data_IF_059283721816
#
_entry.id   IF_059283721816
#
_cell.length_a   1.000
_cell.length_b   1.000
_cell.length_c   1.000
_cell.angle_alpha   90.00
_cell.angle_beta   90.00
_cell.angle_gamma   90.00
#
_symmetry.space_group_name_H-M   'P 1'
#
loop_
_entity.id
_entity.type
_entity.pdbx_description
1 polymer ?
#
# COMPACT_ATOMS: atom_id res chain seq x y z
N UNK A 1 28.76 -25.21 -13.85
CA UNK A 1 27.42 -25.30 -12.80
C UNK A 1 26.56 -26.06 -13.74
N UNK A 2 25.66 -27.26 -13.33
CA UNK A 2 24.95 -28.35 -13.95
C UNK A 2 23.47 -27.73 -13.92
N UNK A 3 23.10 -28.31 -15.60
CA UNK A 3 21.45 -27.87 -15.21
C UNK A 3 20.87 -28.16 -14.63
N UNK A 4 20.88 -29.76 -14.38
CA UNK A 4 20.57 -30.61 -13.14
C UNK A 4 20.69 -30.25 -12.10
N UNK A 5 22.06 -29.45 -11.10
CA UNK A 5 22.70 -28.91 -9.86
C UNK A 5 21.52 -27.19 -9.83
N UNK A 6 20.89 -26.85 -11.20
CA UNK A 6 19.78 -25.70 -10.81
C UNK A 6 18.38 -26.75 -11.03
N UNK A 7 18.17 -27.50 -11.30
CA UNK A 7 16.84 -27.34 -11.38
C UNK A 7 16.72 -28.32 -9.89
N UNK A 8 17.32 -28.72 -9.44
CA UNK A 8 17.58 -29.31 -7.51
C UNK A 8 17.39 -28.23 -6.71
N UNK A 9 18.05 -26.96 -7.05
CA UNK A 9 18.05 -26.07 -6.04
C UNK A 9 16.83 -25.19 -6.75
N UNK A 10 16.25 -25.12 -7.35
CA UNK A 10 15.17 -24.42 -8.28
C UNK A 10 13.48 -25.11 -7.12
N UNK A 11 13.61 -27.30 -7.48
CA UNK A 11 12.81 -27.66 -6.88
C UNK A 11 13.15 -27.77 -5.29
N UNK A 12 14.02 -27.35 -4.68
CA UNK A 12 13.86 -27.11 -2.95
C UNK A 12 13.91 -25.76 -2.82
N UNK A 13 14.00 -24.61 -3.73
CA UNK A 13 13.16 -23.63 -2.90
C UNK A 13 11.91 -23.49 -3.30
N UNK A 14 11.21 -23.91 -4.79
CA UNK A 14 9.95 -23.95 -4.57
C UNK A 14 9.14 -24.92 -3.36
N UNK A 15 9.92 -25.50 -3.11
CA UNK A 15 9.57 -26.68 -2.23
C UNK A 15 9.97 -26.00 -0.53
N UNK A 16 10.79 -25.68 -0.46
CA UNK A 16 10.88 -24.93 0.89
C UNK A 16 10.45 -22.98 0.74
N UNK A 17 10.13 -22.80 -0.29
CA UNK A 17 9.41 -21.50 -0.15
C UNK A 17 8.02 -21.39 0.34
N UNK A 18 7.52 -20.64 1.28
CA UNK A 18 6.94 -21.10 2.35
C UNK A 18 5.31 -20.44 1.27
N UNK A 19 4.88 -21.50 1.09
CA UNK A 19 3.68 -21.24 0.51
C UNK A 19 2.82 -20.73 1.70
N UNK A 20 1.93 -19.21 1.20
CA UNK A 20 1.03 -18.35 1.33
C UNK A 20 0.47 -19.36 2.09
N UNK A 21 0.35 -19.49 3.85
CA UNK A 21 -0.97 -20.26 4.02
C UNK A 21 -2.21 -19.12 3.70
N UNK A 22 -3.05 -19.42 3.02
CA UNK A 22 -4.22 -18.47 2.71
C UNK A 22 -5.00 -18.10 3.45
N UNK A 23 -4.72 -18.97 4.95
CA UNK A 23 -5.67 -18.77 6.21
C UNK A 23 -5.03 -18.29 7.56
N UNK A 24 -3.78 -17.76 7.05
CA UNK A 24 -3.28 -16.96 8.35
C UNK A 24 -3.49 -15.08 8.17
N UNK A 25 -4.03 -14.82 9.01
CA UNK A 25 -4.00 -13.42 9.00
C UNK A 25 -2.44 -12.93 8.96
N UNK A 26 -2.24 -12.31 8.02
CA UNK A 26 -1.25 -11.56 7.76
C UNK A 26 -0.94 -9.83 8.21
N UNK A 27 0.78 -9.41 8.24
CA UNK A 27 0.21 -7.92 8.21
C UNK A 27 0.14 -7.56 6.54
N UNK A 28 -0.82 -6.72 6.80
CA UNK A 28 -1.07 -5.92 5.60
C UNK A 28 0.00 -4.47 4.68
N UNK A 29 0.03 -4.59 3.96
CA UNK A 29 1.16 -4.59 3.32
C UNK A 29 1.69 -2.79 3.47
N UNK A 30 0.73 -1.96 3.91
CA UNK A 30 0.73 -0.60 4.31
C UNK A 30 1.44 -0.19 6.28
N UNK A 31 0.82 -1.52 6.78
CA UNK A 31 1.43 -1.74 7.81
C UNK A 31 3.19 -2.36 8.06
N UNK A 32 3.41 -3.54 6.93
CA UNK A 32 4.77 -3.92 6.71
C UNK A 32 5.55 -3.13 6.30
N UNK A 33 4.83 -1.99 5.19
CA UNK A 33 6.17 -0.60 4.71
C UNK A 33 5.92 0.04 5.91
N UNK A 34 5.08 0.27 6.54
CA UNK A 34 5.21 1.44 7.83
C UNK A 34 6.40 0.73 8.67
N UNK A 35 6.04 -0.10 9.04
CA UNK A 35 7.88 -0.82 9.82
C UNK A 35 8.97 -1.11 9.12
N UNK A 36 9.42 -1.41 8.28
CA UNK A 36 10.39 -1.43 7.65
C UNK A 36 10.61 0.30 7.42
N UNK A 37 10.15 1.32 6.75
CA UNK A 37 10.40 2.26 6.91
C UNK A 37 10.40 3.33 8.40
N UNK A 38 10.04 2.24 9.48
CA UNK A 38 10.42 2.66 11.31
C UNK A 38 9.43 4.11 11.43
N UNK A 39 8.34 4.17 10.34
CA UNK A 39 7.44 5.22 10.94
C UNK A 39 6.16 5.57 11.56
N UNK A 40 6.43 3.96 12.20
CA UNK A 40 5.02 3.36 13.19
C UNK A 40 5.50 4.03 15.19
N UNK A 41 4.61 4.06 15.59
CA UNK A 41 4.99 4.85 17.01
C UNK A 41 5.24 3.41 18.11
N UNK A 42 5.80 3.73 18.88
CA UNK A 42 5.62 2.23 20.05
C UNK A 42 4.56 1.52 20.28
N UNK A 43 3.21 2.04 20.23
CA UNK A 43 1.84 1.44 20.99
C UNK A 43 1.50 0.43 18.95
N UNK A 44 2.06 0.94 18.04
CA UNK A 44 2.05 0.26 16.85
C UNK A 44 2.90 -0.76 16.71
N UNK A 45 4.38 -0.69 16.88
CA UNK A 45 5.15 -1.60 17.09
C UNK A 45 5.27 -2.83 17.53
N UNK A 46 4.53 -2.87 19.19
CA UNK A 46 4.38 -4.03 19.98
C UNK A 46 3.39 -5.25 19.07
N UNK A 47 2.22 -4.77 18.47
CA UNK A 47 1.51 -5.83 17.86
C UNK A 47 2.22 -6.66 16.73
N UNK A 48 3.26 -5.75 15.99
CA UNK A 48 3.60 -5.82 14.87
C UNK A 48 4.85 -6.77 15.37
N UNK A 49 5.57 -6.77 16.31
CA UNK A 49 6.84 -7.25 16.74
C UNK A 49 6.10 -8.79 17.03
N UNK A 50 4.68 -9.16 18.37
CA UNK A 50 4.22 -10.09 18.66
C UNK A 50 3.81 -11.55 17.48
N UNK A 51 3.35 -10.37 16.43
CA UNK A 51 3.17 -11.28 14.66
C UNK A 51 4.55 -11.22 14.04
N UNK A 52 5.45 -11.07 14.06
CA UNK A 52 6.37 -11.63 13.72
C UNK A 52 7.59 -12.49 13.91
N UNK A 53 7.19 -12.29 15.46
CA UNK A 53 7.76 -14.03 16.26
C UNK A 53 6.88 -15.02 16.11
N UNK A 54 6.22 -15.03 15.76
CA UNK A 54 4.79 -16.17 15.20
C UNK A 54 4.92 -16.44 13.79
N UNK A 55 4.89 -15.36 12.92
CA UNK A 55 4.80 -15.47 11.42
C UNK A 55 6.11 -15.95 11.04
N UNK A 56 6.07 -17.12 10.43
CA UNK A 56 7.49 -17.37 10.06
C UNK A 56 7.55 -16.40 8.34
N UNK A 57 6.57 -16.77 7.46
CA UNK A 57 5.98 -15.81 6.23
C UNK A 57 6.53 -14.43 6.29
N UNK A 58 5.96 -13.54 7.43
CA UNK A 58 5.94 -11.77 7.15
C UNK A 58 7.16 -11.74 7.94
N UNK A 59 7.86 -12.59 8.51
CA UNK A 59 9.40 -12.31 8.82
C UNK A 59 10.38 -12.20 7.88
N UNK A 60 9.90 -13.35 6.57
CA UNK A 60 10.94 -13.71 5.45
C UNK A 60 10.65 -12.68 4.45
N UNK A 61 9.45 -12.00 4.32
CA UNK A 61 9.20 -11.15 3.32
C UNK A 61 9.43 -9.65 3.96
N UNK A 62 9.50 -9.17 5.20
CA UNK A 62 10.64 -8.20 6.18
C UNK A 62 11.87 -8.29 5.56
N UNK A 63 12.63 -9.55 5.80
CA UNK A 63 13.73 -9.91 5.19
C UNK A 63 14.16 -9.30 4.20
N UNK A 64 13.20 -9.96 3.15
CA UNK A 64 13.41 -9.69 1.63
C UNK A 64 13.79 -8.65 0.89
N UNK A 65 12.47 -7.79 1.33
CA UNK A 65 12.35 -6.68 1.54
C UNK A 65 13.83 -5.67 1.83
N UNK A 66 14.32 -5.69 2.96
CA UNK A 66 15.37 -5.36 3.62
C UNK A 66 16.28 -5.62 3.00
N UNK A 67 16.49 -6.81 2.12
CA UNK A 67 17.51 -6.67 1.29
C UNK A 67 17.56 -6.44 0.29
N UNK A 68 16.35 -6.13 -0.39
CA UNK A 68 16.49 -5.65 -1.80
C UNK A 68 16.46 -4.04 -1.34
N UNK A 69 16.12 -3.50 -0.47
CA UNK A 69 16.57 -1.77 -0.02
C UNK A 69 18.68 -1.64 -0.46
N UNK A 70 18.73 -2.80 0.77
CA UNK A 70 20.34 -2.53 0.62
C UNK A 70 21.00 -2.45 -1.02
N UNK A 71 20.43 -3.40 -1.97
CA UNK A 71 21.13 -3.72 -2.92
C UNK A 71 20.95 -2.38 -3.69
N UNK A 72 19.59 -1.37 -3.59
CA UNK A 72 19.54 -0.27 -4.14
C UNK A 72 20.36 0.85 -3.51
N UNK A 73 20.45 0.38 -2.00
CA UNK A 73 21.46 1.96 -1.73
C UNK A 73 22.53 1.52 -1.94
N UNK A 74 23.15 0.49 -2.51
CA UNK A 74 25.02 -0.03 -2.72
C UNK A 74 25.30 0.35 -4.19
N UNK A 75 24.09 0.37 -5.21
CA UNK A 75 24.36 1.02 -6.45
C UNK A 75 24.42 2.32 -6.82
N UNK A 76 25.86 3.37 -6.48
CA UNK A 76 25.27 4.59 -6.86
C UNK A 76 24.60 4.63 -8.74
N UNK A 77 23.51 4.72 -8.79
CA UNK A 77 22.50 5.34 -9.61
C UNK A 77 23.61 6.99 -11.24
N UNK A 78 24.23 5.98 -11.62
CA UNK A 78 25.29 6.72 -12.55
C UNK A 78 24.13 7.30 -13.57
N UNK A 79 23.76 8.18 -13.00
CA UNK A 79 22.51 9.08 -14.11
C UNK A 79 23.42 9.47 -15.26
N UNK A 80 24.92 9.30 -15.99
CA UNK A 80 25.49 9.31 -17.19
C UNK A 80 25.46 8.47 -17.80
N UNK A 81 24.40 7.23 -18.01
CA UNK A 81 23.55 6.85 -18.92
C UNK A 81 22.73 7.23 -19.54
N UNK A 82 23.12 7.58 -20.94
CA UNK A 82 21.66 8.01 -21.41
C UNK A 82 21.05 7.07 -21.55
N UNK A 83 19.44 7.36 -21.76
CA UNK A 83 18.34 6.47 -21.85
C UNK A 83 18.37 5.33 -23.13
N UNK A 84 19.26 4.38 -23.15
CA UNK A 84 19.82 3.69 -24.36
C UNK A 84 18.47 2.80 -24.58
N UNK A 85 17.94 2.84 -25.55
CA UNK A 85 17.29 1.76 -25.97
C UNK A 85 15.39 1.26 -25.87
N UNK A 86 15.66 1.08 -24.14
CA UNK A 86 14.44 0.85 -23.53
C UNK A 86 13.04 2.17 -23.80
N UNK A 87 13.69 3.46 -23.13
CA UNK A 87 12.99 4.48 -23.50
C UNK A 87 12.27 5.06 -25.28
N UNK A 88 12.96 4.74 -26.00
CA UNK A 88 12.73 4.71 -27.60
C UNK A 88 11.49 3.51 -28.12
N UNK A 89 12.25 2.35 -27.78
CA UNK A 89 11.01 1.10 -28.19
C UNK A 89 9.58 1.85 -26.97
N UNK A 90 9.39 2.56 -25.84
CA UNK A 90 8.34 2.43 -25.58
C UNK A 90 7.80 3.93 -25.95
N UNK A 91 8.53 4.83 -26.39
CA UNK A 91 8.29 5.72 -27.19
C UNK A 91 7.33 5.64 -28.50
N UNK A 92 7.97 4.32 -29.12
CA UNK A 92 7.56 4.49 -30.39
C UNK A 92 6.26 3.42 -30.30
N UNK A 93 5.99 2.84 -29.37
CA UNK A 93 5.03 1.63 -28.85
C UNK A 93 3.94 2.63 -28.93
N UNK A 94 3.59 3.69 -28.03
CA UNK A 94 3.38 4.81 -27.75
C UNK A 94 2.60 5.74 -28.80
N UNK A 95 3.48 6.32 -29.50
CA UNK A 95 3.39 6.73 -30.95
C UNK A 95 2.58 5.52 -31.94
N UNK A 96 3.17 4.55 -32.05
CA UNK A 96 1.99 3.68 -32.94
C UNK A 96 0.31 3.25 -32.32
N UNK A 97 0.32 3.55 -31.30
CA UNK A 97 -0.98 3.26 -30.26
C UNK A 97 -1.46 4.65 -30.63
N UNK A 98 -0.86 6.02 -30.53
CA UNK A 98 -1.23 7.14 -30.71
C UNK A 98 -1.47 7.97 -32.22
N UNK A 99 -1.00 7.34 -33.02
CA UNK A 99 -1.17 7.70 -34.31
C UNK A 99 -2.67 6.79 -34.95
N UNK A 100 -3.30 6.24 -34.38
CA UNK A 100 -4.04 5.40 -34.69
C UNK A 100 -5.32 7.02 -34.59
N UNK A 101 -5.93 7.24 -35.41
CA UNK A 101 -6.41 8.61 -35.52
C UNK A 101 -7.41 9.11 -34.33
N UNK A 102 -7.77 10.27 -34.16
CA UNK A 102 -8.92 10.49 -33.15
C UNK A 102 -10.49 9.81 -33.65
N UNK A 103 -10.64 8.43 -32.99
CA UNK A 103 -12.17 8.16 -33.12
C UNK A 103 -12.56 9.48 -32.25
N UNK A 104 -13.87 9.76 -33.04
CA UNK A 104 -14.48 10.57 -32.40
C UNK A 104 -14.96 9.72 -30.59
N UNK A 105 -14.35 10.15 -29.70
CA UNK A 105 -15.19 9.82 -28.61
C UNK A 105 -17.01 10.62 -28.37
N UNK A 106 -17.61 10.55 -29.28
CA UNK A 106 -19.33 10.54 -29.21
C UNK A 106 -19.14 10.93 -27.20
N UNK A 107 -18.73 11.90 -26.77
CA UNK A 107 -19.26 12.42 -25.91
C UNK A 107 -21.19 12.26 -25.57
N UNK A 108 -21.31 10.94 -25.14
CA UNK A 108 -22.96 10.72 -24.87
C UNK A 108 -23.07 12.13 -24.07
N UNK A 109 -23.95 13.28 -24.46
CA UNK A 109 -24.63 14.14 -23.87
C UNK A 109 -25.91 13.60 -23.09
N UNK A 110 -24.94 13.71 -21.55
CA UNK A 110 -26.02 13.45 -20.51
C UNK A 110 -27.60 14.27 -20.77
N UNK A 111 -28.22 13.79 -21.46
CA UNK A 111 -29.85 14.55 -21.80
C UNK A 111 -30.07 14.78 -19.92
N UNK A 112 -30.13 16.40 -19.64
CA UNK A 112 -30.39 17.03 -18.69
C UNK A 112 -32.43 16.81 -18.66
N UNK A 113 -33.24 15.71 -18.54
CA UNK A 113 -34.30 15.51 -18.14
C UNK A 113 -34.29 16.25 -16.70
N UNK A 114 -34.37 17.68 -16.56
CA UNK A 114 -35.02 18.09 -15.51
C UNK A 114 -36.44 17.32 -15.33
N UNK A 115 -36.52 16.69 -13.72
CA UNK A 115 -37.73 16.90 -13.27
C UNK A 115 -37.15 16.59 -11.81
N UNK A 116 -37.99 17.59 -10.90
CA UNK A 116 -37.45 17.61 -9.08
C UNK A 116 -38.37 16.43 -8.69
N UNK A 117 -37.38 15.77 -7.61
CA UNK A 117 -38.05 16.32 -6.08
C UNK A 117 -37.43 14.90 -5.06
N UNK A 118 -36.60 16.13 -3.97
CA UNK A 118 -35.92 15.25 -2.48
C UNK A 118 -34.90 14.13 -2.77
N UNK A 119 -34.01 14.88 -2.29
CA UNK A 119 -33.96 14.86 -0.78
C UNK A 119 -32.79 15.91 -0.06
N UNK A 120 -32.48 16.47 -0.02
CA UNK A 120 -31.34 17.51 0.66
C UNK A 120 -32.66 17.99 1.91
N UNK A 121 -32.01 16.80 3.25
CA UNK A 121 -32.46 17.33 4.26
C UNK A 121 -31.87 15.98 5.14
N UNK A 122 -30.41 15.88 5.57
CA UNK A 122 -29.77 14.58 6.22
C UNK A 122 -28.77 14.87 7.27
N UNK A 123 -28.87 16.51 7.27
CA UNK A 123 -27.74 17.32 8.22
C UNK A 123 -28.51 17.91 9.35
N UNK A 124 -29.40 17.45 9.86
CA UNK A 124 -29.96 18.10 10.99
C UNK A 124 -30.39 16.94 11.46
N UNK A 125 -30.05 17.31 13.31
CA UNK A 125 -30.01 16.54 14.21
C UNK A 125 -29.29 15.46 14.30
N UNK A 126 -28.16 15.33 15.44
CA UNK A 126 -28.17 14.81 16.62
C UNK A 126 -26.66 15.81 16.71
N UNK A 127 -26.49 17.12 17.17
CA UNK A 127 -25.63 17.26 18.70
C UNK A 127 -26.75 18.61 19.39
N UNK A 128 -27.18 17.55 20.32
CA UNK A 128 -26.87 18.71 21.62
C UNK A 128 -27.58 17.94 22.92
N UNK A 129 -27.15 18.20 24.08
CA UNK A 129 -27.15 18.01 25.39
C UNK A 129 -26.22 16.74 26.16
N UNK A 130 -25.33 17.12 26.98
CA UNK A 130 -25.12 18.17 28.34
C UNK A 130 -23.90 18.47 28.55
N UNK A 131 -23.31 19.38 28.30
CA UNK A 131 -22.71 20.39 29.18
C UNK A 131 -23.53 20.80 30.36
N UNK A 132 -23.22 20.03 31.39
CA UNK A 132 -22.87 20.92 32.65
C UNK A 132 -22.41 19.87 33.92
N UNK A 133 -21.29 19.56 34.03
CA UNK A 133 -21.07 19.98 35.86
C UNK A 133 -19.83 20.39 36.09
N UNK A 134 -19.69 21.78 36.46
CA UNK A 134 -18.77 22.60 36.88
C UNK A 134 -19.18 22.18 38.40
N UNK A 135 -17.44 21.66 38.72
CA UNK A 135 -17.04 21.07 40.01
C UNK A 135 -16.35 22.67 40.48
N UNK A 136 -17.56 23.46 41.29
CA UNK A 136 -17.45 24.42 42.00
C UNK A 136 -16.44 24.22 43.51
N UNK A 137 -15.16 24.55 43.37
CA UNK A 137 -14.35 24.78 44.50
C UNK A 137 -14.68 25.75 45.47
N UNK A 138 -15.74 25.91 46.46
CA UNK A 138 -15.43 26.60 47.46
C UNK A 138 -16.19 26.47 48.94
N UNK A 139 -15.33 26.49 49.49
CA UNK A 139 -16.29 26.73 51.41
C UNK A 139 -17.20 25.97 51.94
N UNK A 140 -17.39 25.57 52.92
CA UNK A 140 -17.99 25.55 54.37
C UNK A 140 -16.96 25.58 55.35
N UNK A 141 -16.68 26.61 56.43
CA UNK A 141 -16.29 26.54 57.54
C UNK A 141 -17.84 26.20 58.51
N UNK A 142 -17.80 24.69 59.50
CA UNK A 142 -17.86 24.66 60.71
C UNK A 142 -17.75 23.54 61.55
#
# INVERSE_FOLDING_TARGET
MNEETIKKLLEIYLISSPAIPENEDHLDDDVLSAFIEGTLSKRELKPIMSHLVKCAFCRHLTAEIIKFDSIISEEPISQTAEPTKLSETVNKILSELFQTAPTPIEAFEEKKTTDQQSATALFDAVIDIDDDEVIDNDKKDR
#
